data_IF_019804064595
#
_entry.id   IF_019804064595
#
_cell.length_a   1.000
_cell.length_b   1.000
_cell.length_c   1.000
_cell.angle_alpha   90.00
_cell.angle_beta   90.00
_cell.angle_gamma   90.00
#
_symmetry.space_group_name_H-M   'P 1'
#
loop_
_entity.id
_entity.type
_entity.pdbx_description
1 polymer ?
#
# COMPACT_ATOMS: atom_id res chain seq x y z
N UNK A 1 7.51 15.92 16.02
CA UNK A 1 6.17 15.43 14.91
C UNK A 1 5.22 14.04 15.93
N UNK A 2 4.27 13.96 15.11
CA UNK A 2 3.30 12.70 15.50
C UNK A 2 2.84 12.01 14.40
N UNK A 3 3.23 10.84 14.41
CA UNK A 3 2.66 10.08 13.26
C UNK A 3 2.06 8.70 13.78
N UNK A 4 0.36 8.77 13.17
CA UNK A 4 -0.46 7.82 13.65
C UNK A 4 -1.10 7.01 12.72
N UNK A 5 -0.71 5.94 12.69
CA UNK A 5 -1.49 4.51 11.74
C UNK A 5 -1.58 3.48 11.96
N UNK A 6 -2.72 2.91 11.71
CA UNK A 6 -3.47 1.70 11.69
C UNK A 6 -3.27 0.63 10.55
N UNK A 7 -2.49 0.80 9.81
CA UNK A 7 -2.62 -0.57 9.11
C UNK A 7 -1.01 -0.78 8.64
N UNK A 8 -0.57 -2.01 8.44
CA UNK A 8 1.00 -2.04 8.05
C UNK A 8 1.19 -1.72 6.69
N UNK A 9 0.59 -1.07 6.05
CA UNK A 9 0.86 -0.69 4.89
C UNK A 9 1.38 0.81 4.90
N UNK A 10 1.05 1.54 5.58
CA UNK A 10 1.10 2.73 6.15
C UNK A 10 2.41 2.88 6.80
N UNK A 11 2.97 1.80 7.30
CA UNK A 11 4.37 1.59 7.97
C UNK A 11 5.42 1.53 6.87
N UNK A 12 5.00 1.09 5.80
CA UNK A 12 5.92 0.94 4.77
C UNK A 12 6.34 2.24 4.13
N UNK A 13 5.13 3.06 3.58
CA UNK A 13 5.03 4.46 3.52
C UNK A 13 5.97 5.44 4.17
N UNK A 14 5.48 5.62 5.47
CA UNK A 14 6.34 6.36 6.41
C UNK A 14 7.66 5.58 6.91
N UNK A 15 7.90 4.53 6.63
CA UNK A 15 9.13 4.11 7.48
C UNK A 15 10.66 5.07 6.63
N UNK A 16 10.81 5.12 5.90
CA UNK A 16 12.11 5.72 5.21
C UNK A 16 12.01 7.13 5.39
N UNK A 17 10.77 7.82 5.68
CA UNK A 17 10.56 9.47 5.84
C UNK A 17 10.31 9.38 7.23
N UNK A 18 10.24 8.78 8.01
CA UNK A 18 10.25 8.65 9.90
C UNK A 18 11.87 8.85 10.06
N UNK A 19 12.59 7.69 9.16
CA UNK A 19 14.07 7.21 9.24
C UNK A 19 14.94 8.85 9.24
N UNK A 20 14.60 9.34 8.51
CA UNK A 20 15.07 10.67 7.48
C UNK A 20 15.24 11.87 8.40
N UNK A 21 13.82 12.04 8.58
CA UNK A 21 13.62 12.97 9.88
C UNK A 21 14.14 12.75 11.41
N UNK A 22 13.54 11.62 12.09
CA UNK A 22 14.82 11.69 12.88
C UNK A 22 16.47 11.75 12.47
N UNK A 23 17.26 11.36 11.63
CA UNK A 23 18.22 11.41 11.19
C UNK A 23 18.65 13.14 10.95
N UNK A 24 17.86 13.89 10.60
CA UNK A 24 17.72 15.06 10.26
C UNK A 24 17.19 15.83 11.82
N UNK A 25 17.58 15.44 12.99
CA UNK A 25 17.34 15.90 14.27
C UNK A 25 15.85 16.43 15.01
N UNK A 26 14.68 15.43 13.98
CA UNK A 26 13.18 15.81 14.55
C UNK A 26 13.00 14.68 16.06
N UNK A 27 12.19 14.92 16.60
CA UNK A 27 11.36 14.16 17.42
C UNK A 27 9.96 13.81 16.84
N UNK A 28 10.15 12.36 16.56
CA UNK A 28 9.22 11.72 15.71
C UNK A 28 8.55 10.38 16.72
N UNK A 29 7.34 10.77 17.22
CA UNK A 29 6.42 9.73 17.85
C UNK A 29 5.79 9.12 17.03
N UNK A 30 5.20 8.24 17.34
CA UNK A 30 4.62 6.83 16.53
C UNK A 30 3.47 6.38 17.77
N UNK A 31 2.90 6.44 17.29
CA UNK A 31 1.09 6.20 17.84
C UNK A 31 0.54 5.39 17.03
N UNK A 32 0.31 4.22 17.54
CA UNK A 32 -0.55 2.98 16.76
C UNK A 32 -1.65 2.25 17.59
N UNK A 33 -2.61 1.74 16.38
CA UNK A 33 -3.62 0.56 16.92
C UNK A 33 -3.09 -0.77 16.61
N UNK A 34 -2.63 -1.66 16.99
CA UNK A 34 -2.62 -3.12 16.58
C UNK A 34 -3.48 -3.07 15.64
N UNK A 35 -2.81 -3.76 14.57
CA UNK A 35 -3.69 -4.83 13.70
C UNK A 35 -2.64 -5.40 12.44
N UNK A 36 -2.79 -6.85 12.71
CA UNK A 36 -2.18 -7.84 11.68
C UNK A 36 -0.81 -7.71 12.21
N UNK A 37 0.63 -7.69 11.15
CA UNK A 37 1.94 -7.79 11.48
C UNK A 37 2.31 -6.56 12.17
N UNK A 38 1.54 -5.49 12.34
CA UNK A 38 2.03 -3.92 12.20
C UNK A 38 3.40 -3.61 13.77
N UNK A 39 2.82 -4.04 14.63
CA UNK A 39 3.73 -4.35 15.64
C UNK A 39 4.99 -4.78 15.47
N UNK A 40 5.02 -5.93 14.83
CA UNK A 40 5.90 -6.99 13.93
C UNK A 40 7.39 -6.01 13.17
N UNK A 41 6.37 -5.42 12.99
CA UNK A 41 6.87 -4.35 11.78
C UNK A 41 8.30 -2.98 12.23
N UNK A 42 7.17 -2.74 13.76
CA UNK A 42 7.91 -1.86 14.41
C UNK A 42 9.31 -2.22 14.95
N UNK A 43 9.09 -3.19 15.67
CA UNK A 43 10.04 -4.01 16.60
C UNK A 43 10.73 -4.03 15.67
N UNK A 44 10.50 -4.65 14.36
CA UNK A 44 12.09 -5.09 13.33
C UNK A 44 12.67 -3.91 12.89
N UNK A 45 12.34 -2.60 12.81
CA UNK A 45 13.26 -1.54 13.09
C UNK A 45 13.41 -1.27 14.05
N UNK A 46 13.52 -1.56 15.58
CA UNK A 46 13.73 -1.04 17.11
C UNK A 46 12.99 0.42 16.97
N UNK A 47 11.79 0.76 16.67
CA UNK A 47 11.73 1.81 16.77
C UNK A 47 10.41 1.46 18.04
N UNK A 48 10.49 2.73 18.72
CA UNK A 48 9.53 3.17 20.15
C UNK A 48 8.32 3.26 19.41
N UNK A 49 7.38 3.03 19.88
CA UNK A 49 5.80 3.07 19.90
C UNK A 49 4.84 3.41 20.74
N UNK A 50 3.64 4.60 20.82
CA UNK A 50 2.72 3.75 21.71
C UNK A 50 1.63 3.21 21.30
N UNK A 51 0.74 1.68 21.44
CA UNK A 51 -0.06 0.91 21.15
C UNK A 51 -1.27 1.67 21.97
N UNK A 52 -2.07 2.68 21.40
CA UNK A 52 -3.02 3.14 22.23
C UNK A 52 -4.73 2.28 22.24
N UNK A 53 -4.59 0.60 21.87
CA UNK A 53 -5.25 -0.40 22.40
C UNK A 53 -4.97 -2.01 22.21
N UNK A 54 -3.88 -1.65 23.15
CA UNK A 54 -3.35 -3.11 23.31
C UNK A 54 -3.99 -4.26 23.79
N UNK A 55 -5.29 -3.59 24.12
CA UNK A 55 -6.43 -5.03 23.90
C UNK A 55 -7.28 -5.39 22.95
N UNK A 56 -6.68 -4.72 21.78
CA UNK A 56 -7.54 -4.53 20.45
C UNK A 56 -8.48 -3.44 20.58
N UNK A 57 -8.97 -3.27 19.36
CA UNK A 57 -10.70 -2.32 19.05
C UNK A 57 -11.37 -3.33 18.94
N UNK A 58 -11.72 -4.87 19.00
CA UNK A 58 -13.02 -5.67 18.66
C UNK A 58 -14.01 -5.48 20.46
N UNK A 59 -15.12 -5.24 20.11
CA UNK A 59 -15.84 -5.32 21.10
C UNK A 59 -17.17 -6.60 20.53
N UNK A 60 -16.94 -7.62 21.83
CA UNK A 60 -17.94 -8.48 21.65
C UNK A 60 -19.24 -8.25 22.14
N UNK A 61 -19.94 -9.30 21.35
CA UNK A 61 -21.20 -8.96 21.34
C UNK A 61 -21.96 -7.61 20.96
N UNK A 62 -21.43 -7.09 20.24
CA UNK A 62 -22.09 -5.69 20.03
C UNK A 62 -21.78 -5.35 18.43
N UNK A 63 -23.46 -4.77 17.55
CA UNK A 63 -23.22 -4.86 16.45
C UNK A 63 -22.29 -3.96 15.55
N UNK A 64 -21.55 -4.39 14.32
CA UNK A 64 -20.42 -3.40 13.94
C UNK A 64 -20.48 -2.09 14.05
N UNK A 65 -21.49 -1.69 13.52
CA UNK A 65 -21.92 -0.16 13.64
C UNK A 65 -21.99 0.80 14.79
N UNK A 66 -22.47 -0.12 15.97
CA UNK A 66 -21.77 0.55 17.23
C UNK A 66 -20.62 0.44 17.66
N UNK A 67 -19.98 -0.74 17.69
CA UNK A 67 -19.08 -0.94 17.93
C UNK A 67 -18.19 0.56 17.12
N UNK A 68 -18.62 0.66 15.93
CA UNK A 68 -17.09 1.54 15.21
C UNK A 68 -17.61 3.11 15.68
N UNK A 69 -19.03 3.34 16.38
CA UNK A 69 -18.98 4.50 16.72
C UNK A 69 -18.37 4.99 18.14
N UNK A 70 -18.68 3.82 19.12
CA UNK A 70 -18.18 3.16 20.05
C UNK A 70 -16.42 3.92 20.49
N UNK A 71 -15.69 2.78 19.25
CA UNK A 71 -14.21 2.82 18.83
C UNK A 71 -13.86 4.46 18.54
N UNK A 72 -14.71 5.07 18.02
CA UNK A 72 -14.30 6.44 17.21
C UNK A 72 -13.78 7.26 18.44
N UNK A 73 -15.58 7.35 19.38
CA UNK A 73 -14.77 8.13 20.82
C UNK A 73 -13.60 7.51 21.64
N UNK A 74 -13.51 6.53 21.72
CA UNK A 74 -12.87 5.92 22.62
C UNK A 74 -11.43 6.34 21.67
N UNK A 75 -11.11 5.97 20.60
CA UNK A 75 -9.89 6.58 20.34
C UNK A 75 -9.18 8.12 19.80
N UNK A 76 -10.23 8.65 19.72
CA UNK A 76 -10.33 10.36 19.93
C UNK A 76 -9.68 10.38 21.42
N UNK A 77 -10.39 10.21 22.55
CA UNK A 77 -10.03 10.26 23.63
C UNK A 77 -8.65 9.79 24.11
N UNK A 78 -8.66 8.41 23.79
CA UNK A 78 -6.91 7.81 24.14
C UNK A 78 -5.81 8.97 23.12
N UNK A 79 -5.98 9.36 22.15
CA UNK A 79 -5.21 10.04 21.21
C UNK A 79 -4.86 11.52 22.07
N UNK A 80 -6.04 12.14 22.77
CA UNK A 80 -6.22 13.27 23.34
C UNK A 80 -5.11 13.00 24.57
N UNK A 81 -5.31 11.93 25.30
CA UNK A 81 -4.40 11.79 26.50
C UNK A 81 -3.73 11.35 26.28
N UNK A 82 -3.22 10.89 24.95
CA UNK A 82 -1.57 10.82 24.26
C UNK A 82 -1.02 12.20 24.52
N UNK A 83 -1.63 13.13 23.58
CA UNK A 83 -0.86 14.18 22.62
C UNK A 83 -0.80 15.51 23.98
N UNK A 84 -1.92 15.70 24.83
CA UNK A 84 -1.77 16.42 25.41
C UNK A 84 -0.36 16.76 26.66
N UNK A 85 0.03 15.39 26.68
CA UNK A 85 1.48 15.33 27.67
C UNK A 85 2.58 15.85 27.36
N UNK A 86 2.77 16.35 25.76
CA UNK A 86 3.85 16.91 25.11
C UNK A 86 2.97 18.24 23.77
N UNK A 87 3.87 18.96 23.83
CA UNK A 87 3.56 20.11 22.39
C UNK A 87 3.84 19.54 21.02
N UNK A 88 3.34 19.15 19.57
CA UNK A 88 4.01 18.59 18.50
C UNK A 88 3.52 19.93 18.00
N UNK A 89 4.36 20.28 16.84
CA UNK A 89 4.42 20.94 15.35
C UNK A 89 3.66 20.15 14.36
N UNK A 90 3.46 19.08 13.90
CA UNK A 90 2.89 18.56 13.14
C UNK A 90 2.06 17.22 13.72
N UNK A 91 1.35 16.82 13.23
CA UNK A 91 0.07 15.89 12.90
C UNK A 91 0.53 14.92 12.03
N UNK A 92 0.90 13.74 11.55
CA UNK A 92 0.78 12.95 10.41
C UNK A 92 -0.06 11.57 10.88
N UNK A 93 -1.02 11.26 9.63
CA UNK A 93 -1.90 10.55 9.94
C UNK A 93 -2.83 9.80 8.65
N UNK A 94 -3.39 8.49 8.83
CA UNK A 94 -4.50 8.18 8.03
C UNK A 94 -5.21 7.82 8.79
N UNK A 95 -5.89 8.58 9.80
CA UNK A 95 -7.30 8.20 11.21
C UNK A 95 -7.27 9.53 11.77
N UNK A 96 -8.42 9.26 12.66
CA UNK A 96 -8.67 9.97 13.95
C UNK A 96 -7.66 11.49 14.54
N UNK A 97 -6.41 11.08 14.41
CA UNK A 97 -5.57 11.85 15.00
C UNK A 97 -5.77 13.62 14.20
N UNK A 98 -6.27 13.89 13.43
CA UNK A 98 -7.05 14.85 12.61
C UNK A 98 -8.32 15.67 13.04
N UNK A 99 -8.96 14.88 14.00
CA UNK A 99 -10.41 15.79 15.01
C UNK A 99 -9.05 16.53 15.97
N UNK A 100 -7.82 16.33 16.44
CA UNK A 100 -7.49 16.82 17.59
C UNK A 100 -6.37 17.95 17.17
N UNK A 101 -6.10 18.32 15.63
CA UNK A 101 -5.64 19.27 14.74
C UNK A 101 -6.23 20.69 15.54
N UNK A 102 -7.24 21.25 15.64
CA UNK A 102 -7.83 22.04 16.17
C UNK A 102 -7.85 22.40 17.52
N UNK A 103 -7.78 21.90 18.67
CA UNK A 103 -7.79 21.50 19.73
C UNK A 103 -6.44 21.85 20.14
N UNK A 104 -5.37 21.22 19.76
CA UNK A 104 -3.98 21.54 19.92
C UNK A 104 -3.87 22.35 18.99
N UNK A 105 -4.53 23.51 18.15
CA UNK A 105 -3.57 24.38 17.40
C UNK A 105 -2.35 23.62 16.36
N UNK A 106 -2.17 22.43 16.37
CA UNK A 106 -1.15 21.41 15.55
C UNK A 106 -1.64 21.29 14.36
N UNK A 107 -0.87 21.77 12.86
CA UNK A 107 -1.47 21.17 11.49
C UNK A 107 -1.11 19.89 11.75
N UNK A 108 -2.34 19.30 10.67
CA UNK A 108 -2.39 18.11 10.20
C UNK A 108 -2.26 17.74 8.93
N UNK A 109 -1.66 16.59 8.56
CA UNK A 109 -1.47 15.56 6.93
C UNK A 109 -1.76 14.61 6.94
N UNK A 110 -3.15 14.37 6.23
CA UNK A 110 -3.49 12.83 5.99
C UNK A 110 -2.89 12.50 4.37
N UNK A 111 -2.52 11.31 4.85
CA UNK A 111 -2.35 10.36 3.21
C UNK A 111 -3.46 9.04 2.96
N UNK A 112 -3.74 9.59 1.54
CA UNK A 112 -4.52 8.51 1.04
C UNK A 112 -3.88 8.42 -0.35
N UNK A 113 -4.06 6.76 -0.94
CA UNK A 113 -3.93 6.82 -2.41
C UNK A 113 -5.23 6.63 -2.77
N UNK A 114 -6.41 6.28 -2.01
CA UNK A 114 -7.88 6.24 -2.80
C UNK A 114 -8.45 7.12 -3.50
N UNK A 115 -9.25 6.45 -4.44
CA UNK A 115 -10.07 7.83 -4.95
C UNK A 115 -11.19 7.83 -3.91
N UNK A 116 -11.77 9.32 -3.54
CA UNK A 116 -12.96 9.33 -2.53
C UNK A 116 -14.33 8.85 -3.13
N UNK A 117 -14.58 8.47 -3.99
CA UNK A 117 -15.69 7.40 -4.68
C UNK A 117 -15.56 6.38 -4.02
N UNK A 118 -14.54 5.81 -3.77
CA UNK A 118 -14.05 3.60 -3.37
C UNK A 118 -14.18 3.98 -2.02
N UNK A 119 -13.26 4.93 -1.09
CA UNK A 119 -13.54 4.95 -0.26
C UNK A 119 -14.49 6.53 0.38
N UNK A 120 -16.10 6.48 0.87
CA UNK A 120 -16.68 7.45 0.72
C UNK A 120 -16.34 7.78 2.47
N UNK A 121 -16.23 6.89 3.33
CA UNK A 121 -16.29 7.26 4.68
C UNK A 121 -15.36 7.65 4.97
N UNK A 122 -13.98 8.10 4.29
CA UNK A 122 -13.14 8.53 4.71
C UNK A 122 -13.04 10.85 4.62
N UNK A 123 -14.15 10.69 4.10
CA UNK A 123 -14.65 11.89 3.55
C UNK A 123 -14.85 12.60 5.09
N UNK A 124 -15.01 11.61 6.24
CA UNK A 124 -15.22 12.17 7.65
C UNK A 124 -13.66 12.36 7.90
N UNK A 125 -12.66 12.13 7.88
CA UNK A 125 -11.12 12.25 7.57
C UNK A 125 -10.47 13.67 6.74
N UNK A 126 -10.90 13.20 5.87
CA UNK A 126 -10.69 14.15 5.10
C UNK A 126 -11.23 15.66 5.10
N UNK A 127 -12.71 15.76 5.52
CA UNK A 127 -12.93 17.27 6.21
C UNK A 127 -12.02 17.93 7.32
N UNK A 128 -11.77 17.45 8.66
CA UNK A 128 -11.01 17.85 9.30
C UNK A 128 -9.40 17.97 8.95
N UNK A 129 -8.89 17.39 7.99
CA UNK A 129 -7.65 17.11 7.72
C UNK A 129 -7.00 19.01 7.64
N UNK A 130 -6.42 19.36 7.46
CA UNK A 130 -5.51 20.89 7.29
C UNK A 130 -4.80 20.85 5.42
N UNK A 131 -4.33 19.46 5.56
CA UNK A 131 -3.80 19.08 4.35
C UNK A 131 -3.52 17.37 4.06
N UNK A 132 -3.81 17.67 2.82
CA UNK A 132 -4.15 15.84 2.13
C UNK A 132 -3.16 15.50 1.32
N UNK A 133 -2.19 14.56 1.73
CA UNK A 133 -1.21 13.89 0.61
C UNK A 133 -1.84 13.13 -0.10
N UNK A 134 -2.06 12.43 -1.55
CA UNK A 134 -2.34 11.96 -2.44
C UNK A 134 -1.42 12.44 -3.72
N UNK A 135 -1.37 10.83 -4.69
CA UNK A 135 -1.29 10.67 -5.77
C UNK A 135 -2.01 11.89 -6.73
N UNK A 136 -1.08 12.71 -7.39
CA UNK A 136 -1.94 13.67 -8.45
C UNK A 136 -3.26 13.56 -8.94
N UNK A 137 -3.17 11.94 -9.65
CA UNK A 137 -4.15 11.60 -10.44
C UNK A 137 -5.55 10.67 -9.28
N UNK A 138 -5.23 10.85 -8.61
CA UNK A 138 -6.08 10.61 -7.03
C UNK A 138 -7.23 11.50 -7.15
N UNK A 139 -8.66 11.44 -7.20
CA UNK A 139 -10.03 12.11 -7.34
C UNK A 139 -10.28 11.68 -5.48
N UNK A 140 -10.04 13.47 -5.10
CA UNK A 140 -10.25 13.61 -3.41
C UNK A 140 -12.19 14.28 -3.14
N UNK A 141 -12.36 14.44 -4.37
CA UNK A 141 -13.97 15.47 -4.84
C UNK A 141 -13.63 17.12 -4.17
N UNK A 142 -14.86 17.24 -3.45
CA UNK A 142 -14.56 18.27 -2.94
C UNK A 142 -13.73 18.79 -1.80
N UNK A 143 -12.83 17.69 -1.73
CA UNK A 143 -11.12 18.07 -0.85
C UNK A 143 -10.06 18.24 -1.69
N UNK A 144 -10.13 18.42 -3.12
CA UNK A 144 -8.56 18.62 -4.24
C UNK A 144 -8.16 19.48 -3.39
N UNK A 145 -9.36 20.91 -3.06
CA UNK A 145 -8.47 21.87 -2.73
C UNK A 145 -7.37 21.51 -1.37
N UNK A 146 -7.35 20.90 -0.65
CA UNK A 146 -6.16 20.69 0.28
C UNK A 146 -5.47 19.13 -0.04
N UNK A 147 -5.55 19.02 -1.18
CA UNK A 147 -4.39 18.28 -1.65
C UNK A 147 -3.24 18.59 -2.11
N UNK A 148 -1.91 17.83 -1.36
CA UNK A 148 -0.48 18.13 -2.04
C UNK A 148 -0.38 17.04 -2.45
N UNK A 149 -0.75 17.35 -4.06
CA UNK A 149 -0.34 16.18 -5.03
C UNK A 149 0.97 16.14 -5.69
N UNK A 150 1.33 14.61 -5.20
CA UNK A 150 2.62 14.14 -5.81
C UNK A 150 2.54 13.06 -6.94
N UNK A 151 3.58 13.31 -7.82
CA UNK A 151 3.44 12.73 -9.76
C UNK A 151 4.32 11.20 -8.95
N UNK A 152 3.57 10.51 -8.06
CA UNK A 152 3.80 9.11 -8.15
C UNK A 152 2.92 8.04 -7.54
N UNK A 153 3.36 6.90 -6.69
CA UNK A 153 2.75 6.09 -6.33
C UNK A 153 2.76 6.09 -4.83
N UNK A 154 1.84 5.64 -3.74
CA UNK A 154 2.28 4.80 -2.53
C UNK A 154 3.85 4.30 -2.86
N UNK A 155 3.56 2.84 -3.64
CA UNK A 155 4.67 2.10 -3.56
C UNK A 155 6.17 2.69 -3.55
N UNK A 156 5.95 4.00 -4.01
CA UNK A 156 7.64 4.54 -4.41
C UNK A 156 8.17 5.37 -3.30
N UNK A 157 7.46 5.52 -2.26
CA UNK A 157 7.77 5.78 -0.92
C UNK A 157 8.89 4.67 -0.36
N UNK A 158 9.31 3.35 -0.70
CA UNK A 158 9.55 2.14 -0.21
C UNK A 158 10.33 1.56 -1.70
N UNK A 159 9.46 1.60 -2.59
CA UNK A 159 10.26 0.92 -3.61
C UNK A 159 10.67 1.76 -4.95
N UNK A 160 11.14 3.17 -4.70
CA UNK A 160 11.58 3.68 -5.82
C UNK A 160 13.67 2.90 -5.76
N UNK A 161 14.04 3.54 -6.60
CA UNK A 161 15.50 2.93 -6.97
C UNK A 161 16.03 3.65 -5.62
N UNK A 162 16.83 2.86 -5.20
CA UNK A 162 18.09 2.69 -3.96
C UNK A 162 17.14 2.84 -2.85
N UNK A 163 15.71 2.42 -2.42
CA UNK A 163 15.21 2.19 -1.37
C UNK A 163 15.26 0.89 -1.62
N UNK A 164 14.79 0.49 -1.87
CA UNK A 164 14.85 -1.05 -2.18
C UNK A 164 15.73 -1.82 -3.42
N UNK A 165 16.46 -2.91 -2.66
CA UNK A 165 17.39 -3.38 -3.36
C UNK A 165 17.05 -5.16 -3.52
N UNK A 166 16.73 -5.78 -4.69
CA UNK A 166 16.76 -6.82 -4.12
C UNK A 166 17.24 -8.21 -4.32
N UNK A 167 17.09 -9.33 -3.29
CA UNK A 167 18.05 -10.07 -3.21
C UNK A 167 17.52 -11.67 -3.54
N UNK A 168 18.68 -12.00 -4.35
CA UNK A 168 17.69 -13.12 -5.22
C UNK A 168 18.59 -14.60 -4.17
N UNK A 169 19.30 -14.22 -3.07
CA UNK A 169 19.54 -15.12 -1.78
C UNK A 169 18.65 -15.84 -1.14
N UNK A 170 17.43 -14.58 -1.04
CA UNK A 170 15.92 -14.67 -0.73
C UNK A 170 15.57 -15.92 -1.82
N UNK A 171 15.55 -15.79 -2.81
CA UNK A 171 14.36 -16.61 -3.32
C UNK A 171 15.89 -18.40 -3.90
N UNK A 172 16.92 -18.51 -3.76
CA UNK A 172 17.42 -19.59 -4.52
C UNK A 172 16.80 -20.37 -2.66
N UNK A 173 16.74 -19.84 -1.28
CA UNK A 173 16.72 -20.74 -0.19
C UNK A 173 15.30 -21.58 -0.68
N UNK A 174 13.66 -21.50 -1.17
CA UNK A 174 12.77 -21.46 -1.65
C UNK A 174 12.96 -22.18 -3.02
N UNK A 175 13.08 -21.63 -3.70
CA UNK A 175 13.51 -21.94 -5.32
C UNK A 175 14.79 -22.64 -6.17
N UNK A 176 15.72 -22.66 -5.01
CA UNK A 176 16.81 -22.62 -6.03
C UNK A 176 17.92 -21.99 -6.95
N UNK A 177 16.96 -20.47 -6.57
CA UNK A 177 17.23 -19.34 -7.51
C UNK A 177 17.38 -19.23 -9.36
N UNK A 178 16.98 -20.84 -9.51
CA UNK A 178 17.51 -20.78 -11.27
C UNK A 178 16.29 -21.04 -12.19
N UNK A 179 15.01 -21.40 -11.81
CA UNK A 179 13.69 -21.81 -12.02
C UNK A 179 12.80 -20.39 -12.44
N UNK A 180 11.90 -20.59 -13.51
CA UNK A 180 10.70 -19.79 -13.73
C UNK A 180 9.85 -19.84 -13.11
N UNK A 181 9.20 -19.19 -11.89
CA UNK A 181 8.32 -19.24 -11.59
C UNK A 181 6.81 -18.35 -11.07
N UNK A 182 5.53 -18.07 -10.73
CA UNK A 182 4.72 -17.58 -10.58
C UNK A 182 3.94 -17.60 -9.19
N UNK A 183 3.88 -16.29 -9.11
CA UNK A 183 3.33 -16.43 -7.61
C UNK A 183 1.81 -15.73 -7.78
N UNK A 184 0.83 -16.19 -7.34
CA UNK A 184 -0.34 -16.31 -7.04
C UNK A 184 -1.18 -15.86 -5.60
N UNK A 185 -1.46 -14.74 -5.58
CA UNK A 185 -1.61 -14.01 -4.33
C UNK A 185 -3.27 -13.91 -3.86
N UNK A 186 -3.73 -14.71 -2.97
CA UNK A 186 -5.45 -14.87 -2.31
C UNK A 186 -5.20 -14.06 -1.22
N UNK A 187 -6.39 -12.82 -0.71
CA UNK A 187 -6.51 -12.58 -0.03
C UNK A 187 -7.93 -12.87 0.89
N UNK A 188 -8.13 -12.81 1.79
CA UNK A 188 -9.32 -13.01 2.77
C UNK A 188 -10.64 -12.62 2.25
N UNK A 189 -10.67 -11.31 1.74
CA UNK A 189 -11.59 -10.43 1.59
C UNK A 189 -12.81 -10.29 2.52
N UNK A 190 -11.80 -9.80 3.48
CA UNK A 190 -12.50 -9.96 5.12
C UNK A 190 -13.21 -8.33 5.54
N UNK A 191 -11.96 -7.43 4.91
CA UNK A 191 -12.38 -6.32 5.22
C UNK A 191 -13.62 -5.24 5.10
N UNK A 192 -13.64 -4.48 5.98
CA UNK A 192 -15.56 -3.65 6.30
C UNK A 192 -15.73 -2.81 4.39
N UNK A 193 -14.17 -2.51 3.52
CA UNK A 193 -14.92 -2.27 1.86
C UNK A 193 -15.09 -3.38 1.32
N UNK A 194 -14.76 -4.89 1.69
CA UNK A 194 -14.67 -6.21 1.25
C UNK A 194 -16.24 -6.53 0.96
N UNK A 195 -17.12 -5.85 1.77
CA UNK A 195 -18.19 -6.70 1.61
C UNK A 195 -18.89 -7.00 0.22
N UNK A 196 -19.40 -7.70 -0.35
CA UNK A 196 -19.77 -8.03 -1.29
C UNK A 196 -18.88 -8.05 -2.73
N UNK A 197 -17.30 -8.03 -2.04
CA UNK A 197 -16.10 -8.18 -2.91
C UNK A 197 -16.26 -9.45 -3.45
N UNK A 198 -15.66 -10.21 -4.72
CA UNK A 198 -15.67 -11.45 -5.22
C UNK A 198 -13.82 -11.32 -5.98
N UNK A 199 -13.13 -12.34 -5.70
CA UNK A 199 -11.75 -12.33 -5.68
C UNK A 199 -11.62 -13.89 -6.72
N UNK A 200 -10.64 -14.59 -6.60
CA UNK A 200 -10.32 -15.94 -7.15
C UNK A 200 -11.13 -17.06 -6.46
N UNK A 201 -12.08 -17.70 -7.06
CA UNK A 201 -12.24 -18.58 -6.01
C UNK A 201 -11.14 -19.98 -6.37
N UNK A 202 -10.90 -21.24 -5.24
CA UNK A 202 -10.59 -22.29 -5.69
C UNK A 202 -10.60 -23.20 -7.05
N UNK A 203 -11.20 -23.04 -7.70
CA UNK A 203 -11.69 -23.63 -9.44
C UNK A 203 -10.76 -22.36 -10.15
N UNK A 204 -11.06 -21.18 -9.61
CA UNK A 204 -10.00 -20.70 -10.78
C UNK A 204 -8.43 -20.75 -10.43
N UNK A 205 -8.51 -20.86 -8.99
CA UNK A 205 -6.62 -20.90 -8.41
C UNK A 205 -6.49 -22.35 -9.73
N UNK A 206 -7.08 -23.45 -9.03
CA UNK A 206 -6.57 -24.83 -10.43
C UNK A 206 -6.46 -24.30 -11.69
N UNK A 207 -7.45 -23.98 -12.31
CA UNK A 207 -7.77 -23.80 -13.61
C UNK A 207 -5.92 -22.76 -13.87
N UNK A 208 -6.21 -21.98 -12.88
CA UNK A 208 -4.36 -21.30 -13.34
C UNK A 208 -3.23 -21.89 -12.87
N UNK A 209 -3.25 -22.78 -12.36
CA UNK A 209 -1.99 -23.26 -11.91
C UNK A 209 -1.93 -24.95 -12.93
N UNK A 210 -2.96 -25.42 -13.53
CA UNK A 210 -2.62 -26.23 -14.82
C UNK A 210 -2.28 -25.42 -15.66
N UNK A 211 -2.39 -24.40 -15.82
CA UNK A 211 -1.82 -23.04 -16.70
C UNK A 211 -0.27 -23.12 -16.89
N UNK A 212 -0.06 -22.44 -15.78
CA UNK A 212 0.84 -22.31 -15.27
C UNK A 212 2.14 -23.43 -15.21
N UNK A 213 1.63 -24.32 -14.43
CA UNK A 213 3.15 -25.48 -14.44
C UNK A 213 3.07 -26.33 -15.63
N UNK A 214 3.08 -25.58 -16.73
CA UNK A 214 3.66 -25.59 -17.89
C UNK A 214 5.05 -24.96 -18.41
N UNK A 215 4.86 -23.70 -17.47
CA UNK A 215 6.08 -22.79 -17.81
C UNK A 215 6.81 -22.70 -16.74
N UNK A 216 6.47 -22.92 -15.60
CA UNK A 216 6.84 -23.18 -14.44
C UNK A 216 6.32 -23.28 -13.17
N UNK A 217 7.23 -23.11 -11.86
CA UNK A 217 6.90 -23.74 -10.55
C UNK A 217 5.68 -22.37 -10.05
N UNK A 218 4.88 -22.92 -8.96
CA UNK A 218 3.68 -21.95 -8.84
C UNK A 218 3.77 -22.22 -7.08
N UNK A 219 3.78 -20.84 -6.94
CA UNK A 219 3.59 -20.79 -5.34
C UNK A 219 2.22 -19.60 -5.13
N UNK A 220 2.25 -20.03 -3.67
CA UNK A 220 0.52 -19.27 -3.70
C UNK A 220 0.90 -18.47 -2.12
N UNK A 221 0.89 -17.60 -2.27
CA UNK A 221 0.79 -16.45 -0.76
C UNK A 221 -0.91 -16.66 -0.84
N UNK A 222 -1.19 -16.67 0.58
CA UNK A 222 -2.54 -16.62 0.99
C UNK A 222 -2.98 -16.27 2.35
N UNK A 223 -3.83 -15.51 2.72
CA UNK A 223 -4.78 -14.64 4.08
C UNK A 223 -5.61 -15.76 4.36
N UNK A 224 -5.78 -16.75 3.33
CA UNK A 224 -7.22 -17.65 3.58
C UNK A 224 -6.47 -19.50 3.70
N UNK A 225 -7.08 -20.28 4.08
CA UNK A 225 -7.16 -21.02 4.23
C UNK A 225 -7.45 -21.75 2.97
N UNK A 226 -6.15 -22.70 2.59
CA UNK A 226 -6.22 -23.54 1.40
C UNK A 226 -6.70 -24.90 1.15
N UNK A 227 -7.51 -25.44 0.38
CA UNK A 227 -8.20 -26.97 0.32
C UNK A 227 -6.66 -27.83 0.19
N UNK A 228 -6.54 -28.78 0.78
CA UNK A 228 -5.76 -29.66 0.81
C UNK A 228 -4.78 -29.57 -0.63
N UNK A 229 -5.76 -29.77 -1.65
CA UNK A 229 -4.84 -30.39 -3.17
C UNK A 229 -3.91 -28.96 -3.23
N UNK A 230 -4.63 -27.78 -3.09
CA UNK A 230 -3.81 -26.22 -3.31
C UNK A 230 -2.52 -26.16 -2.30
N UNK A 231 -2.56 -26.65 -0.96
CA UNK A 231 -1.33 -26.37 0.14
C UNK A 231 0.00 -26.93 -0.19
N UNK A 232 -0.08 -27.90 -1.51
CA UNK A 232 1.52 -28.06 -1.71
C UNK A 232 2.16 -27.00 -2.55
N UNK A 233 1.30 -25.96 -2.83
CA UNK A 233 1.71 -24.63 -3.48
C UNK A 233 2.33 -23.60 -2.78
N UNK A 234 1.91 -23.60 -1.35
CA UNK A 234 1.56 -22.84 -0.49
C UNK A 234 3.40 -21.72 -0.38
N UNK A 235 3.21 -20.53 -0.18
CA UNK A 235 4.43 -20.15 -0.08
C UNK A 235 5.13 -19.82 1.20
N UNK A 236 6.66 -20.90 1.57
CA UNK A 236 6.77 -21.03 2.46
C UNK A 236 8.06 -19.33 2.80
N UNK A 237 8.02 -18.30 3.08
CA UNK A 237 8.42 -17.10 3.31
C UNK A 237 8.45 -16.61 4.73
N UNK A 238 9.28 -15.49 5.29
CA UNK A 238 9.27 -14.83 5.89
C UNK A 238 7.79 -13.41 5.80
N UNK A 239 7.15 -13.13 6.13
CA UNK A 239 6.54 -11.82 5.15
C UNK A 239 7.07 -10.50 5.06
N UNK A 240 8.28 -10.40 5.47
CA UNK A 240 9.02 -9.35 5.15
C UNK A 240 10.09 -9.44 3.66
N UNK A 241 10.39 -10.96 3.04
CA UNK A 241 10.80 -11.10 2.02
C UNK A 241 9.90 -11.07 0.77
N UNK A 242 7.80 -10.48 0.97
CA UNK A 242 7.52 -10.75 -0.11
C UNK A 242 7.93 -10.30 -1.23
N UNK A 243 8.32 -8.88 -0.65
CA UNK A 243 9.07 -8.11 -2.03
C UNK A 243 9.97 -8.67 -2.92
N UNK A 244 10.55 -9.44 -2.38
CA UNK A 244 11.84 -9.85 -2.91
C UNK A 244 11.54 -11.22 -3.93
N UNK A 245 10.03 -11.48 -3.55
CA UNK A 245 9.48 -12.73 -3.92
C UNK A 245 8.62 -12.34 -5.45
N UNK A 246 8.14 -11.12 -5.03
CA UNK A 246 7.59 -10.80 -6.21
C UNK A 246 8.37 -9.91 -7.46
N UNK A 247 9.37 -9.48 -7.39
CA UNK A 247 10.26 -8.87 -7.88
C UNK A 247 10.93 -9.78 -8.99
N UNK A 248 11.40 -10.95 -8.32
CA UNK A 248 11.91 -12.02 -8.94
C UNK A 248 11.07 -13.01 -9.63
N UNK A 249 9.53 -12.90 -9.58
CA UNK A 249 8.52 -13.63 -10.38
C UNK A 249 8.16 -13.08 -11.79
N UNK A 250 8.28 -14.04 -12.53
CA UNK A 250 7.85 -14.25 -14.08
C UNK A 250 6.39 -13.45 -14.27
N UNK A 251 5.30 -13.71 -13.41
CA UNK A 251 4.26 -12.86 -13.43
C UNK A 251 3.92 -13.00 -12.00
N UNK A 252 2.94 -12.22 -11.64
CA UNK A 252 1.96 -12.25 -10.71
C UNK A 252 0.84 -12.16 -10.73
N UNK A 253 -0.10 -12.80 -9.91
CA UNK A 253 -1.67 -12.88 -10.35
C UNK A 253 -2.15 -12.55 -9.13
N UNK A 254 -3.09 -11.91 -8.81
CA UNK A 254 -3.91 -12.58 -7.66
C UNK A 254 -5.22 -10.48 -7.53
N UNK A 255 -6.21 -11.25 -6.48
CA UNK A 255 -7.46 -10.26 -5.83
C UNK A 255 -6.52 -9.99 -4.89
N UNK A 256 -5.01 -9.23 -4.67
CA UNK A 256 -4.64 -8.48 -4.04
C UNK A 256 -4.47 -7.05 -4.56
N UNK A 257 -4.82 -6.01 -4.12
CA UNK A 257 -4.45 -4.77 -4.85
C UNK A 257 -3.11 -4.22 -4.39
N UNK A 258 -3.04 -3.87 -3.43
CA UNK A 258 -1.52 -3.47 -2.88
C UNK A 258 -0.31 -4.47 -3.31
N UNK A 259 -0.43 -5.54 -3.41
CA UNK A 259 0.60 -6.76 -4.28
C UNK A 259 0.69 -6.49 -5.73
N UNK A 260 -0.23 -6.35 -6.30
CA UNK A 260 -0.32 -5.56 -7.69
C UNK A 260 0.25 -4.58 -8.02
N UNK A 261 0.04 -3.99 -7.13
CA UNK A 261 0.57 -2.12 -7.16
C UNK A 261 1.77 -2.18 -7.31
N UNK A 262 2.44 -2.99 -6.09
CA UNK A 262 4.04 -3.59 -5.88
C UNK A 262 4.81 -4.00 -7.10
N UNK A 263 4.33 -5.01 -7.59
CA UNK A 263 4.42 -5.86 -8.38
C UNK A 263 4.81 -5.15 -9.67
N UNK A 264 3.46 -4.37 -10.39
CA UNK A 264 3.26 -3.57 -11.21
C UNK A 264 4.55 -2.15 -11.39
N UNK A 265 4.92 -1.80 -10.12
CA UNK A 265 6.03 -0.71 -9.46
C UNK A 265 7.51 -1.26 -9.54
N UNK A 266 7.45 -2.62 -9.50
CA UNK A 266 8.89 -3.39 -9.64
C UNK A 266 9.13 -3.47 -10.97
N UNK A 267 8.18 -3.80 -11.52
CA UNK A 267 8.51 -4.38 -13.05
C UNK A 267 8.34 -5.47 -13.66
N UNK A 268 7.48 -6.41 -12.43
CA UNK A 268 6.76 -7.85 -12.65
C UNK A 268 5.25 -7.29 -13.56
N UNK A 269 5.13 -8.06 -14.49
CA UNK A 269 3.70 -8.12 -14.61
C UNK A 269 2.95 -8.62 -13.53
N UNK A 270 2.21 -8.23 -13.97
CA UNK A 270 1.24 -8.06 -13.03
C UNK A 270 0.06 -8.16 -13.41
N UNK A 271 -1.42 -9.50 -12.83
CA UNK A 271 -2.48 -9.58 -13.41
C UNK A 271 -3.45 -9.40 -11.89
N UNK A 272 -4.27 -8.41 -11.77
CA UNK A 272 -5.63 -8.31 -11.14
C UNK A 272 -7.05 -8.85 -11.01
N UNK A 273 -7.28 -9.43 -10.54
CA UNK A 273 -8.40 -9.94 -10.49
C UNK A 273 -9.65 -9.51 -9.32
N UNK A 274 -10.31 -8.80 -9.23
CA UNK A 274 -11.51 -8.41 -8.44
C UNK A 274 -12.50 -7.56 -8.73
N UNK A 275 -13.16 -7.65 -8.22
CA UNK A 275 -14.74 -5.61 -8.65
C UNK A 275 -14.38 -4.82 -8.25
N UNK A 276 -13.02 -4.38 -8.05
CA UNK A 276 -12.80 -2.95 -7.80
C UNK A 276 -11.89 -2.24 -9.21
N UNK A 277 -11.63 -2.77 -10.26
CA UNK A 277 -11.81 -2.73 -11.33
C UNK A 277 -12.47 -1.59 -12.16
N UNK A 278 -11.63 -0.39 -12.13
CA UNK A 278 -12.40 0.96 -13.34
C UNK A 278 -12.64 1.29 -12.11
N UNK A 279 -12.22 1.43 -11.31
CA UNK A 279 -12.63 2.20 -9.38
C UNK A 279 -11.55 3.28 -9.19
N UNK A 280 -9.95 3.04 -9.07
CA UNK A 280 -9.10 3.40 -8.62
C UNK A 280 -7.78 3.91 -9.72
N UNK A 281 -7.63 5.29 -9.39
CA UNK A 281 -7.14 5.78 -10.44
C UNK A 281 -5.76 5.64 -10.61
N UNK A 282 -4.70 5.56 -9.83
CA UNK A 282 -3.68 4.72 -9.77
C UNK A 282 -3.47 3.74 -10.16
N UNK A 283 -4.08 2.74 -10.31
CA UNK A 283 -4.32 0.92 -10.92
C UNK A 283 -4.69 1.27 -12.16
N UNK A 284 -5.64 1.92 -12.82
CA UNK A 284 -6.45 2.46 -13.92
C UNK A 284 -4.80 3.29 -14.89
N UNK A 285 -4.07 3.91 -13.97
CA UNK A 285 -2.63 5.02 -14.44
C UNK A 285 -1.69 3.63 -14.91
N UNK A 286 -1.79 2.59 -14.14
CA UNK A 286 -0.54 1.20 -14.03
C UNK A 286 -1.04 0.46 -15.51
N UNK A 287 -2.06 0.29 -15.97
CA UNK A 287 -2.59 -0.43 -16.96
C UNK A 287 -2.68 0.43 -18.63
N UNK A 288 -3.30 1.63 -18.13
CA UNK A 288 -3.49 2.05 -19.05
C UNK A 288 -2.57 2.94 -19.64
N UNK A 289 -1.38 3.79 -18.79
CA UNK A 289 -0.79 4.50 -19.47
C UNK A 289 1.01 3.92 -20.11
N UNK A 290 1.14 3.11 -18.38
CA UNK A 290 2.38 2.38 -18.71
C UNK A 290 2.46 0.64 -18.72
N UNK A 291 1.21 0.00 -18.95
CA UNK A 291 0.88 -1.14 -19.38
C UNK A 291 1.35 -2.30 -18.67
N UNK A 292 2.23 -1.74 -17.29
CA UNK A 292 2.49 -2.66 -15.82
C UNK A 292 1.64 -3.61 -15.37
N UNK A 293 0.01 -3.28 -15.30
CA UNK A 293 -0.91 -4.50 -14.43
C UNK A 293 -1.69 -4.19 -15.49
N UNK A 294 -2.33 -5.66 -15.55
CA UNK A 294 -3.83 -5.75 -16.18
C UNK A 294 -4.34 -6.11 -15.26
N UNK A 295 -5.81 -5.67 -15.53
CA UNK A 295 -6.50 -5.39 -14.66
C UNK A 295 -8.46 -6.08 -15.09
N UNK A 296 -8.58 -7.37 -14.87
CA UNK A 296 -10.03 -8.00 -14.92
C UNK A 296 -11.16 -7.97 -13.51
N UNK A 297 -12.21 -8.09 -14.00
CA UNK A 297 -13.22 -8.09 -13.39
C UNK A 297 -13.47 -9.89 -12.59
N UNK A 298 -13.79 -10.35 -11.93
CA UNK A 298 -14.01 -11.45 -11.91
C UNK A 298 -14.51 -12.34 -12.91
N UNK A 299 -15.76 -12.13 -13.53
CA UNK A 299 -16.84 -12.44 -14.75
C UNK A 299 -15.69 -12.61 -15.95
N UNK A 300 -14.44 -11.88 -15.43
CA UNK A 300 -13.45 -11.29 -17.09
C UNK A 300 -12.55 -12.75 -16.90
N UNK A 301 -12.87 -13.94 -16.36
CA UNK A 301 -11.66 -14.53 -16.12
C UNK A 301 -11.13 -15.25 -16.73
N UNK A 302 -11.82 -16.06 -18.33
CA UNK A 302 -11.42 -16.40 -19.26
C UNK A 302 -10.88 -15.54 -20.30
N UNK A 303 -11.59 -14.03 -20.26
CA UNK A 303 -10.42 -13.01 -20.80
C UNK A 303 -8.44 -12.85 -20.48
N UNK A 304 -8.72 -13.15 -18.90
CA UNK A 304 -7.69 -13.06 -18.20
C UNK A 304 -6.86 -13.89 -18.53
N UNK A 305 -7.13 -15.00 -18.33
CA UNK A 305 -6.67 -16.75 -19.06
C UNK A 305 -5.94 -16.53 -20.38
N UNK A 306 -6.53 -15.58 -21.05
CA UNK A 306 -6.21 -15.46 -22.46
C UNK A 306 -5.05 -14.54 -22.50
N UNK A 307 -5.19 -13.17 -21.78
CA UNK A 307 -3.83 -12.00 -21.60
C UNK A 307 -3.05 -13.37 -20.68
N UNK A 308 -3.13 -14.02 -20.18
CA UNK A 308 -1.47 -15.26 -19.18
C UNK A 308 -1.10 -15.23 -20.07
N UNK A 309 -2.20 -16.36 -20.98
CA UNK A 309 -1.75 -16.98 -22.11
C UNK A 309 -0.80 -16.12 -23.03
N UNK A 310 -1.05 -15.52 -23.61
CA UNK A 310 -0.45 -14.27 -24.17
C UNK A 310 1.02 -13.81 -24.00
N UNK A 311 1.39 -13.41 -22.36
CA UNK A 311 2.13 -12.62 -21.75
C UNK A 311 3.24 -14.00 -21.80
N UNK A 312 2.79 -15.46 -21.29
CA UNK A 312 3.83 -16.76 -20.87
C UNK A 312 4.63 -17.01 -21.81
N UNK A 313 3.97 -16.81 -23.43
CA UNK A 313 4.70 -17.16 -24.62
C UNK A 313 5.56 -15.72 -25.17
N UNK A 314 6.11 -15.13 -24.06
CA UNK A 314 6.95 -13.64 -24.46
C UNK A 314 8.04 -14.03 -24.07
N UNK A 315 9.35 -14.32 -25.56
CA UNK A 315 10.20 -14.80 -24.70
C UNK A 315 11.29 -13.52 -24.68
N UNK A 316 11.07 -12.29 -24.30
CA UNK A 316 11.49 -11.32 -23.62
C UNK A 316 11.11 -10.18 -22.40
N UNK A 317 9.42 -10.73 -22.15
CA UNK A 317 8.77 -10.36 -21.15
C UNK A 317 9.65 -9.69 -19.99
N UNK A 318 10.59 -9.76 -19.49
CA UNK A 318 11.48 -9.27 -18.26
C UNK A 318 11.67 -8.21 -18.74
N UNK A 319 12.10 -7.55 -19.81
CA UNK A 319 12.92 -7.09 -20.52
C UNK A 319 12.32 -6.25 -20.93
N UNK A 320 10.92 -6.43 -21.35
CA UNK A 320 9.35 -5.27 -21.69
C UNK A 320 9.20 -4.73 -20.77
N UNK A 321 8.72 -5.64 -19.29
CA UNK A 321 8.12 -4.56 -18.11
C UNK A 321 9.65 -3.94 -17.59
N UNK A 322 10.48 -4.31 -17.96
CA UNK A 322 11.81 -3.72 -17.34
C UNK A 322 11.85 -2.09 -18.01
N UNK A 323 11.81 -2.15 -18.96
CA UNK A 323 11.13 -0.74 -20.27
C UNK A 323 10.20 0.27 -19.72
N UNK A 324 9.07 -0.44 -19.59
CA UNK A 324 7.76 0.18 -18.64
C UNK A 324 7.77 0.86 -17.65
N UNK A 325 8.89 0.00 -16.00
CA UNK A 325 9.36 0.32 -15.49
C UNK A 325 9.75 1.82 -15.48
N UNK A 326 10.85 1.59 -16.40
CA UNK A 326 11.93 3.40 -16.56
C UNK A 326 10.66 3.94 -16.93
N UNK A 327 10.09 3.77 -18.16
CA UNK A 327 9.18 5.03 -18.46
C UNK A 327 8.55 5.32 -17.12
N UNK A 328 7.50 4.85 -16.70
CA UNK A 328 7.44 5.15 -15.01
C UNK A 328 8.27 5.62 -14.15
N UNK A 329 9.51 5.34 -13.65
CA UNK A 329 10.20 5.84 -13.06
C UNK A 329 10.79 7.49 -13.56
N UNK A 330 10.82 7.82 -15.00
CA UNK A 330 11.07 9.36 -15.59
C UNK A 330 10.45 9.78 -15.42
N UNK A 331 8.84 9.58 -15.03
CA UNK A 331 8.08 11.02 -14.58
C UNK A 331 7.47 10.55 -13.26
N UNK A 332 7.67 10.05 -12.36
CA UNK A 332 7.47 9.52 -10.89
C UNK A 332 8.85 9.88 -10.09
N UNK A 333 8.04 10.49 -8.92
CA UNK A 333 8.98 11.10 -7.78
C UNK A 333 9.43 9.99 -6.74
N UNK A 334 10.57 10.25 -6.15
CA UNK A 334 10.55 9.40 -4.90
C UNK A 334 9.79 10.14 -3.86
N UNK A 335 8.75 9.33 -3.54
CA UNK A 335 7.81 9.37 -2.41
C UNK A 335 8.29 9.81 -1.17
N UNK A 336 8.75 9.24 -0.45
CA UNK A 336 9.67 9.64 0.46
C UNK A 336 10.80 10.94 0.88
N UNK A 337 11.61 10.61 -0.38
CA UNK A 337 12.87 12.22 -0.38
C UNK A 337 11.56 13.23 -0.30
N UNK A 338 10.51 13.23 -1.19
CA UNK A 338 9.62 14.30 -1.25
C UNK A 338 8.43 14.83 0.19
N UNK A 339 8.36 13.69 0.91
CA UNK A 339 7.42 14.13 2.29
C UNK A 339 8.36 13.98 3.30
N UNK A 340 9.58 13.93 3.28
CA UNK A 340 10.62 14.39 4.13
C UNK A 340 11.01 15.87 4.00
N UNK A 341 11.51 16.03 2.85
CA UNK A 341 11.10 17.99 2.20
C UNK A 341 9.61 18.49 2.78
N UNK A 342 8.70 18.12 2.62
CA UNK A 342 7.91 18.49 3.22
C UNK A 342 7.39 18.73 4.58
N UNK A 343 8.15 17.79 5.26
CA UNK A 343 7.55 18.27 6.70
C UNK A 343 8.91 18.28 7.38
N UNK A 344 10.18 18.20 7.15
CA UNK A 344 10.99 19.00 7.58
C UNK A 344 11.41 20.47 7.56
N UNK A 345 10.58 21.04 6.19
CA UNK A 345 10.79 22.24 5.99
C UNK A 345 9.14 23.20 5.97
N UNK A 346 8.13 22.67 6.49
CA UNK A 346 7.13 23.18 7.28
C UNK A 346 7.29 23.94 8.19
N UNK A 347 6.95 25.37 7.65
CA UNK A 347 5.98 25.89 7.02
C UNK A 347 5.70 26.26 5.42
N UNK A 348 7.14 26.18 4.84
CA UNK A 348 7.69 27.10 3.72
C UNK A 348 7.45 26.02 2.67
N UNK A 349 7.85 25.04 3.06
CA UNK A 349 7.56 24.19 1.41
C UNK A 349 6.23 23.66 1.09
N UNK A 350 5.14 23.97 2.18
CA UNK A 350 3.47 23.93 1.60
C UNK A 350 3.42 25.41 0.60
N UNK A 351 4.08 26.50 1.11
CA UNK A 351 4.29 27.68 0.64
C UNK A 351 4.61 27.53 -0.80
N UNK A 352 6.10 27.03 -0.56
CA UNK A 352 7.03 26.43 -2.16
C UNK A 352 6.22 26.02 -3.44
N UNK A 353 5.18 24.79 -2.78
CA UNK A 353 4.85 24.00 -2.70
C UNK A 353 3.26 24.42 -4.12
N UNK A 354 2.93 25.17 -3.45
CA UNK A 354 1.75 26.14 -4.03
C UNK A 354 2.02 27.28 -4.69
N UNK A 355 2.91 27.66 -4.86
CA UNK A 355 3.56 28.36 -5.81
C UNK A 355 4.05 27.73 -7.10
N UNK A 356 4.60 26.57 -6.87
CA UNK A 356 5.34 25.66 -8.08
C UNK A 356 5.21 24.66 -8.19
N UNK A 357 3.63 23.82 -7.78
CA UNK A 357 3.77 22.01 -7.90
C UNK A 357 5.15 21.24 -8.53
N UNK A 358 5.33 21.76 -9.97
CA UNK A 358 6.93 21.51 -9.94
C UNK A 358 8.16 21.15 -9.30
N UNK A 359 8.12 21.63 -8.03
CA UNK A 359 9.33 22.00 -7.10
C UNK A 359 9.82 20.15 -7.02
N UNK A 360 8.87 19.58 -6.77
CA UNK A 360 8.80 18.18 -6.74
C UNK A 360 9.39 17.01 -7.72
N UNK A 361 9.11 17.54 -8.76
CA UNK A 361 10.81 17.02 -10.21
C UNK A 361 12.02 16.95 -9.65
N UNK A 362 12.31 17.16 -8.49
CA UNK A 362 13.48 17.37 -7.51
C UNK A 362 14.12 16.13 -6.99
N UNK A 363 13.08 15.70 -6.82
CA UNK A 363 13.00 14.05 -6.10
C UNK A 363 13.14 13.24 -7.21
N UNK A 364 13.02 13.46 -8.53
CA UNK A 364 13.06 12.31 -9.61
C UNK A 364 14.38 11.48 -9.78
#
# INVERSE_FOLDING_TARGET
>A
MLFFFVHPSKFHVFRDTITQLRQNGHIVDIVITSKDVLEDLLVSQGWEYTNIFPEGRKLKGISPLISSAINFFRTIYRLHKFVKKKKYDLFITDDLLVYLSKWFKTPSFVFTDDDLAVTKLFSIILARADYVIAPMITDLGKFNSKKIGFEGYKELAYLYPGRFIPDIEIIKKFNGGAERYFLIRLVSLRAYHDVGMKGLTDKNVIRLITLLERYGKVYISSERSLPDKLEKYRLKIEPRNILHVIYFADIFIGDSQTMTSEAAVLGTPSIRINNFVGKISVMEEKQSKYGLSFNFRVEQFDEMLNKLSELLVLDNLKNEFDTRKKVMLSEKIDLSGFMTWLFDQYPESITEFRKNPNIQNRFK
#
